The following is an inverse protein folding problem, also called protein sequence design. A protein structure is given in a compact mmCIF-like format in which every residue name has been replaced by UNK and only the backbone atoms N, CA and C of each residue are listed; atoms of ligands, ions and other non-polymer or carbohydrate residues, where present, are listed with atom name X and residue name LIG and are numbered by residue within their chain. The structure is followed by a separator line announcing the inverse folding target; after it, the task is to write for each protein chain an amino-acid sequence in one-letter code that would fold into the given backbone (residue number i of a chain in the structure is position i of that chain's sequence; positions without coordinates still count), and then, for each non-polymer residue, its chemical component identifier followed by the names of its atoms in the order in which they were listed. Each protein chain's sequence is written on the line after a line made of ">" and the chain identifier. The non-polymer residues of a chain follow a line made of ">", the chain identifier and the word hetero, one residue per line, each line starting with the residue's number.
data_IF_702358210826
#
_entry.id   IF_702358210826
#
_cell.length_a   1.000
_cell.length_b   1.000
_cell.length_c   1.000
_cell.angle_alpha   90.00
_cell.angle_beta   90.00
_cell.angle_gamma   90.00
#
_symmetry.space_group_name_H-M   'P 1'
#
loop_
_entity.id
_entity.type
_entity.pdbx_description
1 polymer ?
#
# COMPACT_ATOMS: atom_id res chain seq x y z
N UNK A 1 -0.97 0.12 -11.09
CA UNK A 1 -1.18 -0.94 -10.58
C UNK A 1 -1.08 0.00 -9.05
N UNK A 2 -1.99 0.20 -8.19
CA UNK A 2 -1.72 0.60 -6.65
C UNK A 2 -1.50 -0.28 -5.89
N UNK A 3 0.02 0.11 -4.57
CA UNK A 3 0.03 -0.50 -3.96
C UNK A 3 -0.66 -0.52 -2.59
N UNK A 4 -0.92 -1.64 -1.71
CA UNK A 4 -1.63 -1.41 -0.42
C UNK A 4 -1.20 -2.22 1.05
N UNK A 5 -1.27 -1.30 1.73
CA UNK A 5 -0.73 -1.84 3.13
C UNK A 5 -1.84 -2.35 4.16
N UNK A 6 -1.33 -3.07 5.04
CA UNK A 6 -2.72 -3.53 5.92
C UNK A 6 -2.38 -2.04 7.20
N UNK A 7 -3.47 -1.68 7.52
CA UNK A 7 -3.75 -0.84 9.05
C UNK A 7 -2.61 -1.43 10.46
N UNK A 8 -2.74 -2.74 10.50
CA UNK A 8 -1.72 -3.40 11.33
C UNK A 8 -0.52 -2.96 11.38
N UNK A 9 0.06 -3.24 10.05
CA UNK A 9 1.71 -2.68 9.93
C UNK A 9 1.66 -1.64 9.71
N UNK A 10 1.19 -0.29 9.42
CA UNK A 10 1.16 1.24 9.26
C UNK A 10 1.19 1.54 10.85
N UNK A 11 0.75 0.33 12.03
CA UNK A 11 0.56 1.05 13.54
C UNK A 11 1.87 0.26 14.13
N UNK A 12 1.89 -0.79 13.57
CA UNK A 12 3.26 -1.42 14.33
C UNK A 12 4.45 -0.80 13.85
N UNK A 13 4.81 -0.35 12.74
CA UNK A 13 5.43 0.83 12.42
C UNK A 13 5.74 1.87 12.32
N UNK A 14 4.46 2.29 13.26
CA UNK A 14 4.17 3.75 13.09
C UNK A 14 4.44 4.49 12.15
N UNK A 15 3.66 4.19 11.12
CA UNK A 15 4.03 5.02 9.62
C UNK A 15 3.21 5.47 9.59
N UNK A 16 3.36 7.29 9.48
CA UNK A 16 2.22 8.33 9.03
C UNK A 16 1.57 8.56 8.06
N UNK A 17 0.20 8.01 8.36
CA UNK A 17 -0.70 8.01 7.35
C UNK A 17 -1.64 9.37 7.12
N UNK A 18 -1.55 9.57 6.12
CA UNK A 18 -1.80 10.75 5.66
C UNK A 18 -3.14 10.91 5.53
N UNK A 19 -4.56 11.15 5.97
CA UNK A 19 -5.83 11.06 5.90
C UNK A 19 -6.47 11.40 4.25
N UNK A 20 -7.15 10.60 3.54
CA UNK A 20 -6.85 10.94 1.71
C UNK A 20 -8.36 10.89 1.87
N UNK A 21 -9.26 11.83 0.92
CA UNK A 21 -10.74 11.60 0.47
C UNK A 21 -11.06 10.20 0.34
N UNK A 22 -11.70 9.64 0.66
CA UNK A 22 -12.37 8.55 1.22
C UNK A 22 -12.71 7.81 -0.23
N UNK A 23 -12.08 7.51 -0.98
CA UNK A 23 -11.82 6.62 -2.07
C UNK A 23 -12.61 5.17 -1.65
N UNK A 24 -14.14 4.44 -2.10
CA UNK A 24 -14.11 3.32 -2.24
C UNK A 24 -13.64 2.66 -3.24
N UNK A 25 -12.37 2.03 -3.39
CA UNK A 25 -11.45 1.15 -3.97
C UNK A 25 -12.61 -0.30 -4.38
N UNK A 26 -12.93 -0.26 -5.29
CA UNK A 26 -13.48 -1.27 -5.94
C UNK A 26 -12.39 -2.21 -6.71
N UNK A 27 -11.95 -3.25 -5.52
CA UNK A 27 -11.67 -4.21 -5.58
C UNK A 27 -12.16 -5.25 -7.26
N UNK A 28 -10.93 -5.56 -7.64
CA UNK A 28 -11.66 -6.91 -8.88
C UNK A 28 -12.68 -7.96 -8.91
N UNK A 29 -12.89 -7.55 -7.36
CA UNK A 29 -14.19 -9.17 -7.10
C UNK A 29 -15.24 -8.12 -6.74
N UNK A 30 -15.61 -7.33 -7.18
CA UNK A 30 -16.67 -6.27 -6.96
C UNK A 30 -16.95 -5.88 -5.03
N UNK A 31 -16.24 -6.15 -4.17
CA UNK A 31 -15.53 -5.59 -2.99
C UNK A 31 -15.60 -4.12 -2.74
N UNK A 32 -16.20 -3.17 -2.33
CA UNK A 32 -15.57 -2.31 -1.76
C UNK A 32 -15.23 -1.80 -0.56
N UNK A 33 -13.64 -1.67 -0.83
CA UNK A 33 -12.76 -1.71 0.75
C UNK A 33 -12.33 0.00 0.75
N UNK A 34 -13.19 0.91 1.83
CA UNK A 34 -12.82 1.91 2.33
C UNK A 34 -11.31 2.16 2.54
N UNK A 35 -10.84 3.02 1.64
CA UNK A 35 -9.30 3.51 2.07
C UNK A 35 -9.51 4.36 3.25
N UNK A 36 -8.51 3.97 3.90
CA UNK A 36 -8.52 4.71 5.69
C UNK A 36 -7.37 6.03 5.09
N UNK A 37 -6.57 5.97 4.55
CA UNK A 37 -5.66 7.28 4.14
C UNK A 37 -4.58 6.65 2.68
N UNK A 38 -3.24 7.33 3.01
CA UNK A 38 -2.01 6.92 2.25
C UNK A 38 -1.03 6.65 2.67
N UNK A 39 -0.08 6.22 3.32
CA UNK A 39 1.31 5.73 3.23
C UNK A 39 2.49 6.48 2.16
N UNK A 40 2.68 7.73 2.27
CA UNK A 40 3.60 7.99 1.31
C UNK A 40 4.61 8.07 1.50
N UNK A 41 5.72 7.49 0.68
CA UNK A 41 7.55 7.53 0.79
C UNK A 41 7.67 6.01 1.74
N UNK A 42 6.73 5.08 1.56
CA UNK A 42 6.72 3.74 2.57
C UNK A 42 7.98 3.32 1.71
N UNK A 43 9.34 3.00 2.49
CA UNK A 43 10.35 2.13 2.01
C UNK A 43 10.42 0.74 2.49
N UNK A 44 10.58 0.04 1.12
CA UNK A 44 10.57 -1.44 1.08
C UNK A 44 11.92 -2.39 1.05
N UNK A 45 12.45 -2.76 1.92
CA UNK A 45 13.91 -3.60 1.81
C UNK A 45 13.50 -5.11 1.32
N UNK A 46 13.95 -5.00 -0.04
CA UNK A 46 13.72 -6.73 -0.67
C UNK A 46 15.35 -7.51 -0.56
N UNK A 47 15.80 -6.68 0.18
CA UNK A 47 17.49 -6.69 0.36
C UNK A 47 18.42 -6.35 -0.96
N UNK A 48 18.80 -6.57 -2.01
CA UNK A 48 19.76 -6.10 -2.90
C UNK A 48 19.29 -5.02 -2.92
N UNK A 49 18.06 -4.86 -3.00
CA UNK A 49 17.69 -2.86 -3.43
C UNK A 49 16.71 -2.68 -2.39
N UNK A 50 16.39 -1.37 -1.91
CA UNK A 50 15.12 -0.36 -1.36
C UNK A 50 14.35 0.36 -2.41
N UNK A 51 13.29 0.17 -2.43
CA UNK A 51 12.09 0.86 -3.20
C UNK A 51 11.27 1.64 -1.99
N UNK A 52 10.82 2.86 -2.94
CA UNK A 52 9.85 3.60 -2.13
C UNK A 52 8.66 3.82 -2.97
N UNK A 53 7.45 3.47 -2.31
CA UNK A 53 6.44 3.46 -2.77
C UNK A 53 5.26 4.37 -2.25
N UNK A 54 4.21 4.80 -2.84
CA UNK A 54 3.51 5.22 -1.87
C UNK A 54 2.19 3.97 -2.12
N UNK A 55 1.61 3.79 -0.66
CA UNK A 55 0.53 2.81 -0.34
C UNK A 55 -0.77 3.29 0.35
N UNK A 56 -1.22 2.30 -0.40
CA UNK A 56 -3.18 2.53 0.54
C UNK A 56 -3.34 2.10 1.59
N UNK A 57 -3.62 2.79 2.71
CA UNK A 57 -4.52 1.84 3.40
C UNK A 57 -5.52 1.29 3.54
N UNK A 58 -5.42 0.06 3.64
CA UNK A 58 -6.70 -0.78 3.30
C UNK A 58 -6.77 -2.01 4.25
N UNK A 59 -8.19 -3.15 4.55
CA UNK A 59 -7.81 -4.11 5.37
C UNK A 59 -7.65 -4.74 4.22
N UNK A 60 -6.55 -6.00 4.51
CA UNK A 60 -5.95 -6.92 3.61
C UNK A 60 -6.52 -8.43 3.90
N UNK A 61 -7.07 -8.32 5.05
CA UNK A 61 -7.68 -9.76 5.43
C UNK A 61 -6.43 -10.66 5.88
N UNK A 62 -5.60 -10.51 7.16
CA UNK A 62 -4.15 -10.83 6.86
C UNK A 62 -2.75 -11.06 6.03
N UNK A 63 -3.18 -10.27 5.34
CA UNK A 63 -1.88 -9.68 4.29
C UNK A 63 -1.38 -8.45 4.85
N UNK A 64 0.38 -8.26 5.01
CA UNK A 64 0.72 -7.06 5.43
C UNK A 64 0.71 -5.87 3.75
N UNK A 65 1.35 -6.22 3.14
CA UNK A 65 1.44 -5.70 1.78
C UNK A 65 0.71 -6.32 0.47
N UNK A 66 0.49 -5.41 -0.05
CA UNK A 66 0.41 -6.32 -1.59
C UNK A 66 0.83 -4.66 -2.38
N UNK A 67 1.78 -5.27 -3.35
CA UNK A 67 2.39 -4.39 -3.97
C UNK A 67 1.89 -4.35 -5.93
N UNK A 68 1.20 -3.12 -6.36
CA UNK A 68 0.66 -3.20 -7.50
C UNK A 68 1.82 -3.33 -8.34
N UNK A 69 1.58 -3.70 -9.82
CA UNK A 69 2.32 -3.96 -11.35
C UNK A 69 3.14 -2.43 -11.43
N UNK A 70 2.59 -1.13 -10.99
CA UNK A 70 3.39 -0.23 -11.35
C UNK A 70 4.63 0.28 -10.50
N UNK A 71 5.31 -0.81 -9.22
CA UNK A 71 6.17 -0.33 -8.47
C UNK A 71 7.03 -1.53 -9.36
N UNK A 72 6.68 -2.39 -10.46
CA UNK A 72 7.53 -3.01 -11.01
C UNK A 72 8.13 -2.38 -12.18
N UNK A 73 7.29 -1.42 -12.53
CA UNK A 73 8.26 -0.24 -13.80
C UNK A 73 9.58 0.44 -13.22
N UNK A 74 9.99 0.26 -11.97
CA UNK A 74 11.17 1.10 -11.37
C UNK A 74 12.39 -0.27 -11.55
N UNK A 75 11.87 -1.42 -11.55
CA UNK A 75 12.91 -2.51 -11.37
C UNK A 75 13.90 -2.29 -12.88
N UNK A 76 12.95 -1.31 -14.27
CA UNK A 76 13.84 -1.02 -15.09
C UNK A 76 15.59 -1.42 -15.47
N UNK A 77 15.95 -2.55 -16.04
CA UNK A 77 16.63 -2.42 -16.72
C UNK A 77 16.56 -2.22 -18.43
#
# INVERSE_FOLDING_TARGET
>A
GHNFISPEVTTALRLHVTPTTAKAIKLGNGHRVLCKGICEGVQIDLGPEIFEVDALVLELGGLDVVLGVSWLSTLGY
#
